data_IF_556547907170
#
_entry.id   IF_556547907170
#
_cell.length_a   1.000
_cell.length_b   1.000
_cell.length_c   1.000
_cell.angle_alpha   90.00
_cell.angle_beta   90.00
_cell.angle_gamma   90.00
#
_symmetry.space_group_name_H-M   'P 1'
#
loop_
_entity.id
_entity.type
_entity.pdbx_description
1 polymer ?
#
# COMPACT_ATOMS: atom_id res chain seq x y z
N UNK A 1 0.48 -17.20 -41.24
CA UNK A 1 1.20 -17.49 -40.92
C UNK A 1 2.53 -16.43 -40.11
N UNK A 2 2.88 -16.06 -40.95
CA UNK A 2 3.87 -14.17 -40.55
C UNK A 2 3.53 -13.72 -39.67
N UNK A 3 2.18 -13.22 -39.53
CA UNK A 3 2.31 -12.22 -38.57
C UNK A 3 2.12 -13.28 -36.73
N UNK A 4 1.90 -14.26 -37.03
CA UNK A 4 1.84 -15.27 -35.66
C UNK A 4 3.25 -15.22 -35.29
N UNK A 5 4.34 -15.49 -36.11
CA UNK A 5 5.86 -15.56 -36.17
C UNK A 5 6.32 -14.34 -35.18
N UNK A 6 5.67 -13.17 -35.53
CA UNK A 6 6.01 -11.38 -35.38
C UNK A 6 5.29 -11.31 -33.87
N UNK A 7 4.27 -12.16 -33.75
CA UNK A 7 3.96 -11.95 -32.10
C UNK A 7 4.79 -13.13 -31.58
N UNK A 8 5.38 -14.00 -31.74
CA UNK A 8 6.03 -15.13 -31.17
C UNK A 8 7.52 -14.35 -30.43
N UNK A 9 7.94 -13.91 -31.85
CA UNK A 9 8.85 -13.33 -31.64
C UNK A 9 9.23 -12.19 -30.68
N UNK A 10 7.79 -11.15 -30.67
CA UNK A 10 7.87 -10.30 -29.82
C UNK A 10 7.19 -10.84 -28.24
N UNK A 11 6.55 -11.45 -27.91
CA UNK A 11 6.51 -12.39 -26.90
C UNK A 11 7.67 -13.08 -26.16
N UNK A 12 8.83 -13.40 -26.88
CA UNK A 12 9.92 -14.02 -26.49
C UNK A 12 11.13 -12.63 -25.97
N UNK A 13 10.69 -10.84 -26.25
CA UNK A 13 11.67 -10.08 -25.36
C UNK A 13 10.87 -9.45 -24.59
N UNK A 14 9.83 -9.75 -24.48
CA UNK A 14 9.11 -8.91 -23.12
C UNK A 14 8.71 -9.77 -22.44
N UNK A 15 9.79 -9.82 -21.07
CA UNK A 15 9.36 -10.37 -19.88
C UNK A 15 7.81 -9.83 -18.40
N UNK A 16 6.98 -9.47 -19.51
CA UNK A 16 5.69 -8.72 -19.26
C UNK A 16 4.64 -9.21 -19.64
N UNK A 17 5.04 -10.36 -20.44
CA UNK A 17 3.86 -11.03 -21.25
C UNK A 17 3.88 -13.07 -21.22
N UNK A 18 3.09 -13.17 -20.36
CA UNK A 18 2.87 -14.49 -20.23
C UNK A 18 2.03 -15.21 -21.04
N UNK A 19 1.78 -16.44 -22.12
CA UNK A 19 0.66 -16.83 -22.65
C UNK A 19 0.60 -18.22 -22.21
N UNK A 20 -0.53 -18.96 -21.55
CA UNK A 20 -1.14 -20.42 -21.14
C UNK A 20 -1.45 -21.19 -21.34
N UNK A 21 -1.30 -22.48 -22.47
CA UNK A 21 -2.90 -22.89 -23.09
C UNK A 21 -2.76 -24.02 -22.28
N UNK A 22 -3.82 -24.40 -21.35
CA UNK A 22 -4.27 -24.94 -20.34
C UNK A 22 -5.96 -25.44 -20.86
N UNK A 23 -6.07 -26.73 -21.21
CA UNK A 23 -7.39 -27.79 -21.14
C UNK A 23 -7.80 -26.75 -22.80
N UNK A 24 -7.31 -26.39 -23.91
CA UNK A 24 -7.92 -25.27 -24.69
C UNK A 24 -8.27 -24.30 -24.26
N UNK A 25 -8.04 -23.51 -23.25
CA UNK A 25 -8.42 -21.66 -22.58
C UNK A 25 -6.77 -21.98 -22.92
N UNK A 26 -7.17 -20.01 -23.71
CA UNK A 26 -5.28 -19.26 -24.30
C UNK A 26 -5.76 -18.44 -22.89
N UNK A 27 -5.01 -18.17 -21.95
CA UNK A 27 -4.63 -17.06 -21.20
C UNK A 27 -3.14 -16.69 -21.47
N UNK A 28 -3.85 -15.32 -21.70
CA UNK A 28 -2.74 -13.91 -21.49
C UNK A 28 -3.01 -13.07 -20.75
N UNK A 29 -1.51 -12.89 -20.11
CA UNK A 29 -1.27 -12.03 -19.05
C UNK A 29 -0.38 -11.40 -19.11
N UNK A 30 -0.79 -9.71 -19.45
CA UNK A 30 0.09 -8.44 -19.75
C UNK A 30 0.74 -7.54 -18.12
N UNK A 31 1.95 -7.83 -18.06
CA UNK A 31 2.06 -7.60 -16.73
C UNK A 31 2.62 -5.99 -16.97
N UNK A 32 2.21 -4.99 -16.05
CA UNK A 32 2.47 -3.76 -16.04
C UNK A 32 2.09 -3.03 -17.24
N UNK A 33 0.95 -3.21 -17.76
CA UNK A 33 -0.09 -2.56 -18.91
C UNK A 33 0.59 -0.62 -19.15
N UNK A 34 0.28 -0.09 -17.92
CA UNK A 34 1.01 1.31 -17.47
C UNK A 34 2.36 1.51 -18.90
N UNK A 35 3.52 0.73 -18.93
CA UNK A 35 4.68 0.55 -19.54
C UNK A 35 4.62 0.42 -20.69
N UNK A 36 3.38 0.05 -21.27
CA UNK A 36 2.87 0.20 -22.76
C UNK A 36 2.30 1.04 -23.80
N UNK A 37 2.25 2.72 -22.42
CA UNK A 37 1.45 3.66 -22.43
C UNK A 37 2.96 4.54 -22.89
N UNK A 38 3.55 4.14 -24.00
CA UNK A 38 4.32 5.16 -24.21
C UNK A 38 3.58 6.75 -25.20
N UNK A 39 4.14 7.57 -24.79
CA UNK A 39 3.63 9.41 -25.77
C UNK A 39 3.47 8.94 -26.84
N UNK A 40 4.48 8.29 -28.11
CA UNK A 40 4.35 7.97 -28.98
C UNK A 40 3.50 7.13 -29.37
N UNK A 41 3.57 5.87 -28.47
CA UNK A 41 2.82 4.52 -28.68
C UNK A 41 1.21 4.85 -29.33
N UNK A 42 0.91 3.73 -29.70
CA UNK A 42 -0.23 3.05 -30.06
C UNK A 42 -0.76 2.32 -29.55
N UNK A 43 -0.26 1.70 -28.26
CA UNK A 43 -0.90 0.10 -27.82
C UNK A 43 -2.34 0.14 -27.34
N UNK A 44 -2.27 1.22 -26.90
CA UNK A 44 -3.98 1.16 -26.14
C UNK A 44 -4.96 1.51 -27.81
N UNK A 45 -5.13 1.99 -28.09
CA UNK A 45 -5.67 2.28 -29.55
C UNK A 45 -5.36 0.90 -29.65
N UNK A 46 -4.70 0.20 -29.97
CA UNK A 46 -4.34 -1.16 -30.88
C UNK A 46 -5.11 -2.44 -30.05
N UNK A 47 -4.75 -2.36 -28.78
CA UNK A 47 -5.51 -2.86 -28.10
C UNK A 47 -6.76 -3.16 -27.50
N UNK A 48 -7.18 -2.04 -27.92
CA UNK A 48 -8.78 -1.50 -27.79
C UNK A 48 -9.11 -2.61 -28.67
N UNK A 49 -8.95 -2.27 -30.30
CA UNK A 49 -8.60 -2.91 -31.99
C UNK A 49 -8.82 -4.20 -31.71
N UNK A 50 -8.15 -5.02 -30.82
CA UNK A 50 -7.47 -6.64 -30.90
C UNK A 50 -8.75 -7.04 -30.07
N UNK A 51 -9.29 -6.30 -28.87
CA UNK A 51 -10.03 -6.58 -27.79
C UNK A 51 -11.38 -6.70 -28.57
N UNK A 52 -12.13 -5.59 -29.41
CA UNK A 52 -12.77 -5.37 -30.12
C UNK A 52 -13.38 -6.41 -31.13
N UNK A 53 -12.46 -6.44 -32.10
CA UNK A 53 -13.03 -6.75 -32.90
C UNK A 53 -12.61 -8.14 -32.81
N UNK A 54 -11.88 -9.05 -32.01
CA UNK A 54 -11.46 -10.29 -32.04
C UNK A 54 -11.75 -10.70 -30.59
N UNK A 55 -10.39 -10.16 -29.95
CA UNK A 55 -10.67 -11.18 -28.44
C UNK A 55 -11.78 -11.13 -27.66
N UNK A 56 -12.79 -10.12 -27.57
CA UNK A 56 -14.28 -10.39 -27.20
C UNK A 56 -15.08 -11.75 -27.79
N UNK A 57 -15.05 -12.37 -28.95
CA UNK A 57 -15.73 -13.06 -29.24
C UNK A 57 -15.08 -14.49 -29.27
N UNK A 58 -13.88 -14.55 -28.86
CA UNK A 58 -13.05 -15.62 -28.23
C UNK A 58 -13.62 -16.24 -26.91
N UNK A 59 -13.96 -17.81 -27.00
CA UNK A 59 -14.98 -18.11 -25.85
C UNK A 59 -13.92 -18.60 -24.76
N UNK A 60 -12.78 -18.81 -25.59
CA UNK A 60 -11.41 -19.62 -25.19
C UNK A 60 -10.28 -18.87 -24.31
N UNK A 61 -10.55 -17.38 -24.93
CA UNK A 61 -9.75 -16.57 -24.04
C UNK A 61 -10.08 -15.81 -22.77
N UNK A 62 -8.80 -15.97 -22.19
CA UNK A 62 -9.14 -14.85 -20.73
C UNK A 62 -7.82 -14.32 -20.91
N UNK A 63 -7.90 -12.98 -21.03
CA UNK A 63 -7.39 -11.88 -20.94
C UNK A 63 -6.76 -11.15 -19.26
N UNK A 64 -5.75 -11.21 -18.78
CA UNK A 64 -5.59 -10.81 -17.32
C UNK A 64 -4.46 -9.00 -17.45
N UNK A 65 -5.08 -8.19 -17.37
CA UNK A 65 -4.02 -7.07 -17.27
C UNK A 65 -3.51 -6.61 -16.07
N UNK A 66 -2.53 -6.26 -15.49
CA UNK A 66 -2.06 -5.67 -14.27
C UNK A 66 -1.03 -4.38 -14.80
N UNK A 67 -1.18 -3.56 -13.29
CA UNK A 67 -0.41 -2.27 -13.55
C UNK A 67 -0.56 -1.97 -12.17
N UNK A 68 1.10 -1.35 -11.14
CA UNK A 68 0.95 -0.91 -10.09
C UNK A 68 0.31 0.46 -10.03
N UNK A 69 0.58 1.29 -11.28
CA UNK A 69 0.11 2.53 -11.31
C UNK A 69 -1.17 2.89 -11.45
N UNK A 70 -2.15 2.25 -10.04
CA UNK A 70 -3.34 2.68 -9.74
C UNK A 70 -4.49 3.67 -10.54
N UNK A 71 -4.00 4.90 -10.73
CA UNK A 71 -4.43 5.81 -11.08
C UNK A 71 -4.60 5.89 -12.58
N UNK A 72 -3.62 5.59 -13.06
CA UNK A 72 -3.41 5.29 -14.63
C UNK A 72 -4.50 4.16 -14.80
N UNK A 73 -4.23 3.12 -14.30
CA UNK A 73 -5.18 1.67 -15.06
C UNK A 73 -6.76 2.41 -14.44
N UNK A 74 -7.33 3.21 -13.31
CA UNK A 74 -8.21 3.98 -13.45
C UNK A 74 -8.87 4.40 -14.53
N UNK A 75 -7.67 5.79 -15.06
CA UNK A 75 -8.56 6.89 -15.76
C UNK A 75 -8.14 6.42 -16.88
N UNK A 76 -7.03 5.76 -17.06
CA UNK A 76 -7.17 5.14 -18.89
C UNK A 76 -7.58 3.75 -19.27
N UNK A 77 -7.88 3.26 -18.57
CA UNK A 77 -8.86 1.77 -18.70
C UNK A 77 -9.63 1.41 -18.07
N UNK A 78 -9.79 1.57 -16.78
CA UNK A 78 -11.19 1.14 -16.26
C UNK A 78 -12.18 2.08 -16.28
N UNK A 79 -12.01 3.83 -16.26
CA UNK A 79 -13.27 4.66 -16.26
C UNK A 79 -12.59 5.70 -17.57
N UNK A 80 -12.14 5.45 -18.34
CA UNK A 80 -11.35 5.94 -20.13
C UNK A 80 -13.25 5.63 -20.70
N UNK A 81 -13.21 6.90 -21.35
CA UNK A 81 -14.55 6.74 -22.51
C UNK A 81 -14.40 6.42 -23.67
N UNK A 82 -13.21 5.63 -23.78
CA UNK A 82 -12.54 4.69 -24.64
C UNK A 82 -13.71 3.40 -25.05
N UNK A 83 -12.66 2.29 -26.44
CA UNK A 83 -13.73 1.76 -26.44
C UNK A 83 -13.17 0.34 -25.59
N UNK A 84 -11.98 0.29 -24.39
CA UNK A 84 -12.19 -0.25 -23.27
C UNK A 84 -13.53 -0.18 -22.05
N UNK A 85 -14.03 0.88 -21.77
CA UNK A 85 -15.00 1.24 -21.66
C UNK A 85 -15.95 -0.12 -21.25
N UNK A 86 -16.40 -0.30 -19.76
CA UNK A 86 -17.27 -1.95 -19.79
C UNK A 86 -16.99 -3.01 -20.22
N UNK A 87 -15.66 -3.29 -20.76
CA UNK A 87 -15.14 -4.14 -21.45
C UNK A 87 -14.35 -5.29 -20.13
N UNK A 88 -14.19 -4.93 -18.80
CA UNK A 88 -13.80 -5.56 -17.99
C UNK A 88 -14.91 -6.30 -17.51
N UNK A 89 -14.74 -7.64 -17.33
CA UNK A 89 -15.25 -8.65 -16.60
C UNK A 89 -15.13 -9.17 -14.80
N UNK A 90 -13.93 -8.70 -14.49
CA UNK A 90 -13.71 -8.74 -13.35
C UNK A 90 -12.48 -7.99 -12.50
N UNK A 91 -12.82 -7.33 -11.52
CA UNK A 91 -11.54 -6.46 -11.31
C UNK A 91 -10.80 -6.62 -10.02
N UNK A 92 -10.03 -7.46 -9.93
CA UNK A 92 -9.12 -7.62 -8.42
C UNK A 92 -8.21 -6.76 -8.01
N UNK A 93 -8.35 -6.19 -6.76
CA UNK A 93 -7.77 -5.06 -6.03
C UNK A 93 -6.73 -6.00 -5.13
N UNK A 94 -5.19 -6.16 -5.16
CA UNK A 94 -4.43 -7.09 -4.49
C UNK A 94 -4.11 -5.82 -3.38
N UNK A 95 -4.48 -5.94 -2.53
CA UNK A 95 -3.71 -5.45 -0.77
C UNK A 95 -2.45 -5.85 -1.03
N UNK A 96 -1.72 -5.11 0.24
CA UNK A 96 -0.57 -6.12 1.25
C UNK A 96 -1.35 -6.72 1.95
N UNK A 97 -0.64 -8.12 2.06
CA UNK A 97 -1.10 -9.03 3.07
C UNK A 97 -1.58 -8.62 4.24
N UNK A 98 -2.24 -9.44 4.83
CA UNK A 98 -2.73 -9.06 6.19
C UNK A 98 -1.47 -10.08 7.49
N UNK A 99 -1.87 -9.95 8.69
CA UNK A 99 -0.93 -10.86 9.41
C UNK A 99 -1.32 -12.29 8.94
N UNK A 100 -2.59 -12.86 8.65
CA UNK A 100 -2.64 -14.69 8.42
C UNK A 100 -2.06 -14.82 7.42
N UNK A 101 -2.12 -14.10 5.91
CA UNK A 101 -1.56 -14.25 4.85
C UNK A 101 0.44 -14.10 5.10
N UNK A 102 0.67 -13.30 5.65
CA UNK A 102 1.87 -13.20 6.19
C UNK A 102 2.67 -14.12 6.84
N UNK A 103 1.89 -14.61 7.60
CA UNK A 103 2.61 -15.92 8.57
C UNK A 103 1.91 -17.24 7.53
N UNK A 104 1.25 -17.26 6.51
CA UNK A 104 1.79 -18.48 5.83
C UNK A 104 2.35 -17.89 4.67
N UNK A 105 2.66 -16.73 4.31
CA UNK A 105 4.17 -16.85 3.13
C UNK A 105 5.41 -17.48 4.46
N UNK A 106 5.46 -16.41 5.52
CA UNK A 106 6.41 -16.85 6.25
C UNK A 106 6.73 -18.28 6.57
N UNK A 107 5.55 -18.94 6.75
CA UNK A 107 5.75 -20.48 7.24
C UNK A 107 6.26 -20.87 5.81
N UNK A 108 5.51 -21.02 4.84
CA UNK A 108 5.87 -21.81 3.67
C UNK A 108 7.70 -21.78 2.93
N UNK A 109 7.83 -19.92 3.27
CA UNK A 109 9.86 -20.10 3.43
C UNK A 109 10.35 -20.46 4.32
N UNK A 110 9.92 -21.24 4.88
CA UNK A 110 10.47 -22.14 6.04
C UNK A 110 10.95 -20.98 7.39
N UNK A 111 10.69 -19.74 7.42
CA UNK A 111 10.14 -18.78 8.90
C UNK A 111 9.15 -19.48 9.96
N UNK A 112 9.84 -20.17 10.75
CA UNK A 112 8.92 -20.45 11.56
C UNK A 112 8.93 -19.93 13.16
N UNK A 113 8.39 -18.66 13.05
CA UNK A 113 8.72 -17.75 13.87
C UNK A 113 7.29 -17.88 14.54
N UNK A 114 7.05 -17.29 15.88
CA UNK A 114 5.48 -17.30 16.95
C UNK A 114 5.02 -16.42 16.43
N UNK A 115 3.95 -16.12 16.43
CA UNK A 115 3.21 -14.45 16.35
C UNK A 115 3.18 -13.25 16.51
N UNK A 116 3.57 -13.42 17.76
CA UNK A 116 4.72 -12.16 18.50
C UNK A 116 5.39 -11.38 17.71
N UNK A 117 6.66 -12.22 17.41
CA UNK A 117 7.87 -12.33 15.93
C UNK A 117 7.31 -11.63 14.67
N UNK A 118 5.87 -12.74 14.41
CA UNK A 118 5.57 -12.17 12.73
C UNK A 118 4.63 -11.11 12.99
N UNK A 119 3.91 -10.32 14.11
CA UNK A 119 3.74 -9.22 14.30
C UNK A 119 4.60 -7.88 14.56
N UNK A 120 5.42 -8.43 14.85
CA UNK A 120 6.79 -7.53 14.73
C UNK A 120 7.57 -6.88 13.64
N UNK A 121 7.95 -8.47 13.06
CA UNK A 121 8.07 -8.38 11.91
C UNK A 121 7.26 -7.32 10.51
N UNK A 122 5.60 -7.48 10.69
CA UNK A 122 4.63 -7.24 10.04
C UNK A 122 5.08 -5.69 10.56
N UNK A 123 5.26 -5.22 11.72
CA UNK A 123 5.02 -3.56 11.81
C UNK A 123 6.37 -2.67 11.17
N UNK A 124 7.29 -3.51 10.79
CA UNK A 124 8.36 -3.67 10.20
C UNK A 124 8.47 -3.43 8.49
N UNK A 125 7.68 -4.69 8.29
CA UNK A 125 8.08 -4.45 6.39
C UNK A 125 6.29 -4.24 6.05
N UNK A 126 5.75 -4.06 7.22
CA UNK A 126 4.09 -4.51 6.27
C UNK A 126 3.95 -5.63 5.83
N UNK A 127 2.66 -5.52 5.16
CA UNK A 127 2.37 -6.92 4.48
C UNK A 127 2.86 -7.14 2.93
N UNK A 128 3.91 -6.63 2.58
CA UNK A 128 4.76 -6.46 1.35
C UNK A 128 5.31 -8.09 1.29
N UNK A 129 4.57 -8.61 0.07
CA UNK A 129 5.35 -9.95 -0.07
C UNK A 129 6.33 -10.33 -0.32
N UNK A 130 7.36 -9.03 -1.32
CA UNK A 130 8.17 -9.02 -1.52
C UNK A 130 9.51 -8.64 -0.19
N UNK A 131 9.36 -7.74 0.64
CA UNK A 131 10.09 -7.58 2.08
C UNK A 131 10.03 -8.59 2.72
N UNK A 132 8.89 -9.43 3.15
CA UNK A 132 8.56 -10.65 3.74
C UNK A 132 9.82 -11.70 3.53
N UNK A 133 9.14 -12.35 1.78
CA UNK A 133 10.33 -13.05 1.25
C UNK A 133 11.68 -13.41 1.64
N UNK A 134 12.38 -12.00 1.61
CA UNK A 134 13.70 -11.97 1.76
C UNK A 134 14.47 -12.20 3.50
N UNK A 135 13.25 -11.97 4.30
CA UNK A 135 13.73 -12.95 5.30
C UNK A 135 14.65 -14.32 5.67
N UNK A 136 15.33 -14.21 5.62
CA UNK A 136 16.73 -14.87 6.73
C UNK A 136 15.81 -16.06 7.71
N UNK A 137 15.40 -17.24 7.42
CA UNK A 137 14.77 -17.87 8.07
C UNK A 137 16.24 -18.18 9.74
N UNK A 138 17.76 -18.17 9.38
CA UNK A 138 18.79 -18.17 10.08
C UNK A 138 19.39 -17.42 10.84
N UNK A 139 18.18 -16.15 10.61
CA UNK A 139 18.38 -14.79 11.40
C UNK A 139 17.64 -14.85 12.34
N UNK A 140 17.71 -13.58 13.54
CA UNK A 140 16.24 -13.15 14.55
C UNK A 140 16.19 -12.45 13.79
N UNK A 141 15.03 -11.59 13.99
CA UNK A 141 14.06 -10.52 13.56
C UNK A 141 15.08 -9.13 13.51
N UNK A 142 15.51 -8.82 14.43
CA UNK A 142 16.81 -7.54 14.44
C UNK A 142 17.75 -7.82 13.46
N UNK A 143 18.09 -8.80 13.48
CA UNK A 143 19.52 -8.92 12.71
C UNK A 143 19.00 -9.30 10.78
N UNK A 144 17.48 -9.31 10.52
CA UNK A 144 16.88 -9.20 9.16
C UNK A 144 16.84 -7.75 9.08
N UNK A 145 16.65 -7.26 10.25
CA UNK A 145 15.96 -5.58 9.81
C UNK A 145 17.59 -4.96 9.26
N UNK A 146 18.35 -5.09 10.43
CA UNK A 146 19.52 -4.46 10.16
C UNK A 146 20.09 -4.70 9.29
N UNK A 147 20.24 -6.36 8.50
CA UNK A 147 20.74 -6.63 7.16
C UNK A 147 20.12 -6.22 5.69
N UNK A 148 18.28 -5.62 6.36
CA UNK A 148 17.46 -5.55 4.99
C UNK A 148 17.67 -3.72 5.04
N UNK A 149 18.09 -2.72 6.07
CA UNK A 149 18.15 -1.43 5.82
C UNK A 149 19.46 -1.00 6.14
N UNK A 150 20.07 -0.95 7.46
CA UNK A 150 21.00 -0.21 7.85
C UNK A 150 22.45 -0.93 7.54
N UNK A 151 22.82 -2.12 7.05
CA UNK A 151 24.16 -2.49 6.62
C UNK A 151 24.51 -1.96 5.07
N UNK A 152 25.73 -1.72 4.83
CA UNK A 152 26.36 -1.10 3.56
C UNK A 152 25.54 -2.34 2.39
N UNK A 153 25.11 -1.53 1.64
CA UNK A 153 24.57 -2.20 0.40
C UNK A 153 23.21 -2.64 0.66
N UNK A 154 22.19 -2.40 1.92
CA UNK A 154 21.60 -2.85 2.73
C UNK A 154 20.05 -2.98 1.11
N UNK A 155 19.26 -3.92 1.06
CA UNK A 155 18.76 -3.97 -0.47
C UNK A 155 17.43 -2.73 0.33
N UNK A 156 16.82 -2.90 0.78
CA UNK A 156 15.70 -1.84 1.08
C UNK A 156 16.28 -0.50 1.57
N UNK A 157 17.20 -0.14 2.12
CA UNK A 157 17.69 1.58 2.09
C UNK A 157 17.22 2.66 1.64
N UNK A 158 17.15 2.21 0.02
CA UNK A 158 16.86 3.50 -0.54
C UNK A 158 15.50 2.90 -1.50
N UNK A 159 14.69 1.91 -0.72
CA UNK A 159 13.48 1.62 -1.34
C UNK A 159 12.33 2.38 -1.16
N UNK A 160 12.53 2.99 0.15
CA UNK A 160 11.09 4.53 -0.13
C UNK A 160 10.85 5.53 -1.71
N UNK A 161 12.44 5.80 -1.66
CA UNK A 161 12.75 6.53 -2.78
C UNK A 161 12.53 5.97 -4.09
N UNK A 162 12.99 4.85 -4.32
CA UNK A 162 12.67 4.19 -6.07
C UNK A 162 11.35 3.85 -5.87
N UNK A 163 10.61 3.24 -4.92
CA UNK A 163 9.27 2.68 -5.00
C UNK A 163 8.22 4.03 -5.38
N UNK A 164 8.13 4.81 -4.68
CA UNK A 164 7.99 6.44 -5.23
C UNK A 164 8.45 6.75 -6.48
N UNK A 165 9.61 6.96 -7.31
CA UNK A 165 9.85 7.00 -8.40
C UNK A 165 9.19 6.10 -9.28
N UNK A 166 8.83 4.81 -9.13
CA UNK A 166 8.09 4.40 -9.97
C UNK A 166 7.03 4.47 -10.61
N UNK A 167 6.09 4.78 -8.92
CA UNK A 167 4.69 4.98 -8.88
C UNK A 167 4.44 6.27 -9.27
N UNK A 168 5.13 7.37 -9.52
CA UNK A 168 5.03 8.44 -9.68
C UNK A 168 6.00 9.52 -10.30
N UNK A 169 5.33 9.92 -11.55
CA UNK A 169 6.32 10.48 -12.77
C UNK A 169 6.59 12.12 -11.70
N UNK A 170 5.78 12.17 -11.11
CA UNK A 170 6.83 13.70 -10.12
C UNK A 170 6.51 13.32 -8.78
N UNK A 171 7.50 12.52 -8.35
CA UNK A 171 7.63 11.43 -7.17
C UNK A 171 8.19 12.58 -5.81
N UNK A 172 8.82 13.77 -6.32
CA UNK A 172 9.06 14.82 -5.30
C UNK A 172 7.92 14.84 -4.82
N UNK A 173 7.01 15.83 -5.70
CA UNK A 173 5.77 16.33 -5.05
C UNK A 173 5.26 15.11 -4.30
N UNK A 174 4.84 13.66 -4.39
CA UNK A 174 4.36 12.78 -3.72
C UNK A 174 4.80 12.91 -2.38
N UNK A 175 6.50 12.83 -2.61
CA UNK A 175 7.57 12.24 -1.02
C UNK A 175 6.91 13.81 -0.24
N UNK A 176 7.00 14.86 -0.95
CA UNK A 176 6.97 15.99 0.06
C UNK A 176 5.39 15.80 1.31
N UNK A 177 4.37 15.61 0.18
CA UNK A 177 2.94 15.23 0.89
C UNK A 177 3.64 14.23 2.07
N UNK A 178 3.97 13.01 1.89
CA UNK A 178 4.10 11.96 2.63
C UNK A 178 5.15 12.09 4.00
N UNK A 179 6.03 13.44 3.57
CA UNK A 179 6.70 13.96 4.58
C UNK A 179 6.14 14.71 5.80
N UNK A 180 4.98 15.35 5.24
CA UNK A 180 4.25 16.37 5.76
C UNK A 180 3.38 15.33 6.62
N UNK A 181 2.38 14.38 5.79
CA UNK A 181 2.06 13.61 6.93
C UNK A 181 2.39 13.15 7.77
N UNK A 182 4.05 12.25 8.06
CA UNK A 182 4.33 11.63 8.68
C UNK A 182 5.38 12.21 9.81
N UNK A 183 4.75 13.51 9.99
CA UNK A 183 4.95 14.23 11.57
C UNK A 183 4.41 14.02 12.42
N UNK A 184 3.00 13.84 12.04
CA UNK A 184 2.09 13.67 13.05
C UNK A 184 1.36 12.32 12.89
N UNK A 185 1.63 11.25 14.17
CA UNK A 185 0.81 9.98 14.17
C UNK A 185 -0.68 9.34 13.95
N UNK A 186 -1.55 10.57 14.23
CA UNK A 186 -2.69 10.50 14.32
C UNK A 186 -3.23 11.38 12.76
N UNK A 187 -2.26 11.62 11.91
CA UNK A 187 -2.47 12.20 10.61
C UNK A 187 -2.58 14.12 10.58
N UNK A 188 -2.68 14.87 9.68
CA UNK A 188 -2.89 15.74 9.40
C UNK A 188 -4.09 16.59 8.56
N UNK A 189 -4.76 17.64 8.61
CA UNK A 189 -5.62 18.45 7.49
C UNK A 189 -5.25 18.55 6.57
N UNK A 190 -6.13 18.57 5.52
CA UNK A 190 -5.64 19.28 4.10
C UNK A 190 -4.79 20.32 4.19
N UNK A 191 -5.19 21.61 4.77
CA UNK A 191 -4.53 22.49 5.12
C UNK A 191 -3.09 22.37 5.63
N UNK A 192 -2.73 21.67 6.65
CA UNK A 192 -1.63 21.58 7.30
C UNK A 192 -0.86 20.99 6.44
N UNK A 193 -1.46 20.07 5.30
CA UNK A 193 -0.50 19.20 3.88
C UNK A 193 0.20 20.60 3.42
N UNK A 194 -0.71 21.54 2.91
CA UNK A 194 -0.28 22.61 1.92
C UNK A 194 0.67 23.45 2.62
N UNK A 195 0.26 23.72 4.19
CA UNK A 195 1.91 24.70 4.46
C UNK A 195 3.27 23.85 5.10
N UNK A 196 2.98 22.28 5.67
CA UNK A 196 4.34 21.46 5.69
C UNK A 196 5.03 21.03 4.64
N UNK A 197 3.93 20.18 3.41
CA UNK A 197 4.28 19.89 2.25
C UNK A 197 5.19 21.37 1.03
N UNK A 198 4.48 22.78 1.59
CA UNK A 198 5.14 24.03 0.77
C UNK A 198 4.43 23.72 -0.90
N UNK A 199 3.15 23.43 -1.21
CA UNK A 199 2.39 22.62 -2.07
C UNK A 199 1.13 23.72 -2.23
N UNK A 200 0.82 23.89 -3.34
CA UNK A 200 -0.68 24.37 -3.59
C UNK A 200 -1.96 23.68 -3.43
N UNK A 201 -2.77 24.49 -2.77
CA UNK A 201 -4.50 23.81 -2.90
C UNK A 201 -4.85 23.82 -4.07
N UNK A 202 -4.33 23.36 -4.77
CA UNK A 202 -5.15 23.05 -6.50
C UNK A 202 -5.89 21.03 -6.67
N UNK A 203 -5.71 21.29 -7.98
CA UNK A 203 -6.14 20.23 -8.30
C UNK A 203 -5.14 19.06 -8.16
N UNK A 204 -3.83 19.62 -8.92
CA UNK A 204 -2.70 18.93 -8.19
C UNK A 204 -2.84 17.98 -6.85
N UNK A 205 -2.61 18.78 -5.92
CA UNK A 205 -2.86 18.11 -4.72
C UNK A 205 -4.22 17.15 -4.41
N UNK A 206 -5.22 17.65 -4.92
CA UNK A 206 -6.07 16.72 -4.69
C UNK A 206 -6.44 15.12 -5.29
N UNK A 207 -5.51 15.14 -6.47
CA UNK A 207 -5.08 14.28 -7.08
C UNK A 207 -4.41 13.28 -6.36
N UNK A 208 -3.09 13.51 -6.18
CA UNK A 208 -1.52 13.22 -5.38
C UNK A 208 -2.65 12.32 -4.16
N UNK A 209 -3.36 13.27 -3.32
CA UNK A 209 -4.11 12.40 -1.85
C UNK A 209 -4.86 11.40 -2.40
N UNK A 210 -5.52 11.73 -3.25
CA UNK A 210 -6.18 9.80 -3.60
C UNK A 210 -5.66 9.07 -4.34
N UNK A 211 -4.40 9.69 -5.00
CA UNK A 211 -3.53 8.32 -5.37
C UNK A 211 -3.06 7.59 -4.62
N UNK A 212 -2.02 8.40 -3.54
CA UNK A 212 -1.77 7.93 -2.09
C UNK A 212 -2.84 6.92 -1.32
N UNK A 213 -3.89 7.35 -1.46
CA UNK A 213 -5.08 6.87 -0.82
C UNK A 213 -5.19 5.22 -1.66
N UNK A 214 -5.28 5.47 -2.81
CA UNK A 214 -5.53 4.03 -3.68
C UNK A 214 -4.41 3.54 -3.97
N UNK A 215 -2.86 3.67 -3.06
CA UNK A 215 -1.82 2.77 -3.39
C UNK A 215 -1.93 2.49 -1.74
N UNK A 216 -2.81 2.46 -0.70
CA UNK A 216 -3.10 2.21 0.63
C UNK A 216 -1.69 2.83 1.06
N UNK A 217 -1.05 3.99 0.69
CA UNK A 217 0.15 4.64 1.77
C UNK A 217 -0.76 5.47 2.71
N UNK A 218 -1.61 6.08 2.12
CA UNK A 218 -2.36 6.90 3.10
C UNK A 218 -3.87 6.27 3.58
N UNK A 219 -4.90 6.89 4.86
CA UNK A 219 -6.36 7.01 4.95
C UNK A 219 -6.53 8.27 5.00
N UNK A 220 -7.56 8.19 4.67
CA UNK A 220 -8.18 9.60 5.06
C UNK A 220 -9.63 9.44 5.92
N UNK A 221 -9.62 10.22 7.01
CA UNK A 221 -11.08 9.58 8.20
C UNK A 221 -10.73 10.93 8.39
N UNK A 222 -12.57 11.20 9.13
CA UNK A 222 -13.03 11.91 10.32
C UNK A 222 -12.73 11.24 11.72
N UNK A 223 -12.46 12.71 12.63
CA UNK A 223 -12.64 11.85 13.86
C UNK A 223 -13.99 12.21 14.40
N UNK A 224 -14.27 11.37 15.24
CA UNK A 224 -15.82 11.29 15.73
C UNK A 224 -16.13 13.05 15.79
N UNK A 225 -17.22 12.82 15.99
CA UNK A 225 -17.97 14.50 16.14
C UNK A 225 -17.51 15.12 15.03
N UNK A 226 -16.82 15.24 14.02
CA UNK A 226 -16.18 15.94 13.33
C UNK A 226 -16.94 15.79 11.97
N UNK A 227 -16.71 17.05 10.82
CA UNK A 227 -17.05 16.67 9.61
C UNK A 227 -16.32 16.42 8.86
N UNK A 228 -16.84 16.28 7.48
CA UNK A 228 -15.58 15.47 6.14
C UNK A 228 -15.09 16.88 5.80
N UNK A 229 -15.13 18.01 5.91
CA UNK A 229 -14.42 19.14 5.56
C UNK A 229 -12.94 18.92 6.62
N UNK A 230 -13.07 18.49 8.06
CA UNK A 230 -11.97 18.40 8.59
C UNK A 230 -11.32 17.46 8.76
N UNK A 231 -11.44 16.53 7.93
CA UNK A 231 -11.16 15.33 8.01
C UNK A 231 -9.19 14.76 7.89
N UNK A 232 -9.05 14.01 8.11
CA UNK A 232 -7.28 13.75 8.64
C UNK A 232 -6.73 12.93 7.43
N UNK A 233 -5.42 13.02 6.91
CA UNK A 233 -5.26 12.17 6.07
C UNK A 233 -3.56 11.55 7.14
N UNK A 234 -3.43 10.11 7.07
CA UNK A 234 -3.06 9.20 7.85
C UNK A 234 -1.90 8.60 7.60
N UNK A 235 -0.53 8.45 7.96
CA UNK A 235 0.14 7.18 7.14
C UNK A 235 -0.34 6.03 7.65
N UNK A 236 -0.62 4.97 6.81
CA UNK A 236 -1.13 3.69 6.99
C UNK A 236 0.21 2.74 6.64
N UNK A 237 0.84 2.99 6.07
CA UNK A 237 1.76 2.39 5.37
C UNK A 237 2.84 1.80 6.18
N UNK A 238 3.04 0.22 7.16
CA UNK A 238 3.96 0.39 8.16
C UNK A 238 5.84 0.58 7.52
N UNK A 239 6.35 0.15 6.65
CA UNK A 239 7.07 0.12 5.75
C UNK A 239 7.61 1.43 5.88
N UNK A 240 6.94 2.37 5.35
CA UNK A 240 7.26 3.98 4.86
C UNK A 240 7.14 4.46 6.37
N UNK A 241 6.42 3.97 7.17
CA UNK A 241 6.22 4.54 9.01
C UNK A 241 7.57 4.41 9.32
N UNK A 242 8.32 2.79 9.14
CA UNK A 242 9.33 2.77 10.02
C UNK A 242 10.84 3.60 8.38
N UNK A 243 10.47 3.21 7.76
CA UNK A 243 11.66 4.48 6.75
C UNK A 243 11.76 5.46 7.47
N UNK A 244 10.52 6.29 7.90
CA UNK A 244 10.49 7.94 8.14
C UNK A 244 11.27 7.95 9.55
N UNK A 245 11.05 7.04 10.60
CA UNK A 245 11.38 7.21 11.67
C UNK A 245 12.29 6.41 11.83
N UNK A 246 13.28 5.59 11.50
CA UNK A 246 14.95 5.32 11.95
C UNK A 246 15.41 5.36 10.69
N UNK A 247 15.36 4.76 9.06
CA UNK A 247 16.09 4.45 8.23
C UNK A 247 16.35 6.01 7.38
N UNK A 248 15.78 6.87 7.46
CA UNK A 248 15.79 8.87 6.55
C UNK A 248 17.04 9.27 7.59
N UNK A 249 16.81 9.16 8.81
CA UNK A 249 17.86 9.50 9.64
C UNK A 249 19.35 8.82 10.05
N UNK A 250 19.29 7.58 9.92
CA UNK A 250 20.18 6.78 9.68
C UNK A 250 22.01 7.48 8.75
N UNK A 251 22.52 7.19 9.75
CA UNK A 251 23.83 7.94 9.23
C UNK A 251 25.19 7.19 8.79
N UNK A 252 25.16 5.70 8.63
CA UNK A 252 25.72 5.14 7.77
C UNK A 252 26.95 4.40 8.73
N UNK A 253 26.66 4.79 10.11
CA UNK A 253 27.76 4.21 10.27
C UNK A 253 27.84 2.90 12.02
N UNK A 254 26.61 2.30 12.14
CA UNK A 254 25.67 1.36 12.31
C UNK A 254 25.34 0.60 12.19
N UNK A 255 26.43 -0.75 11.55
CA UNK A 255 25.38 -2.19 10.64
C UNK A 255 24.29 -2.75 11.48
N UNK A 256 24.11 -2.78 13.26
CA UNK A 256 23.43 -3.25 14.35
C UNK A 256 22.53 -1.92 14.63
N UNK A 257 22.34 -0.86 14.01
CA UNK A 257 21.67 -0.01 14.11
C UNK A 257 20.11 -0.32 15.25
N UNK A 258 19.43 -1.16 14.15
CA UNK A 258 18.31 -1.51 15.18
C UNK A 258 18.27 -2.39 16.04
N UNK A 259 19.26 -3.13 15.53
CA UNK A 259 19.63 -4.56 17.30
C UNK A 259 19.87 -3.47 18.31
N UNK A 260 20.90 -2.22 18.46
CA UNK A 260 21.85 -2.06 19.23
C UNK A 260 20.48 -0.96 20.26
N UNK A 261 19.15 -0.61 19.05
CA UNK A 261 18.10 0.30 19.89
C UNK A 261 16.96 -0.81 20.54
N UNK A 262 17.16 -1.89 20.85
CA UNK A 262 16.37 -2.75 21.53
C UNK A 262 15.90 -2.32 22.85
N UNK A 263 16.54 -1.73 23.87
CA UNK A 263 16.02 -0.84 25.09
C UNK A 263 15.73 0.33 24.92
N UNK A 264 15.35 0.87 23.56
CA UNK A 264 15.62 2.74 23.01
C UNK A 264 14.28 3.22 23.48
N UNK A 265 13.82 4.19 24.23
CA UNK A 265 12.92 4.73 24.09
C UNK A 265 12.06 4.78 22.99
N UNK A 266 12.81 5.37 21.82
CA UNK A 266 12.49 5.52 20.18
C UNK A 266 11.57 4.22 19.82
N UNK A 267 12.49 3.05 19.98
CA UNK A 267 11.78 1.65 19.68
C UNK A 267 10.66 1.51 19.91
N UNK A 268 10.59 1.59 21.49
CA UNK A 268 9.11 1.56 22.49
C UNK A 268 7.72 2.41 22.01
N UNK A 269 8.49 3.78 21.83
CA UNK A 269 7.13 4.56 21.40
C UNK A 269 6.65 3.98 19.74
N UNK A 270 7.94 3.59 18.65
CA UNK A 270 7.15 3.57 17.75
C UNK A 270 6.25 1.82 17.10
N UNK A 271 7.13 0.89 18.24
CA UNK A 271 6.28 -0.08 18.72
C UNK A 271 4.99 -0.23 19.02
N UNK A 272 4.24 1.23 20.03
CA UNK A 272 3.20 1.32 20.19
C UNK A 272 1.99 2.13 18.83
N UNK A 273 3.02 2.89 18.22
CA UNK A 273 2.19 3.47 17.45
C UNK A 273 2.25 2.41 15.82
N UNK A 274 3.28 1.80 15.57
CA UNK A 274 3.30 0.88 14.76
C UNK A 274 1.96 -0.04 14.97
N UNK A 275 1.51 -0.79 16.34
CA UNK A 275 0.95 -1.40 16.45
C UNK A 275 -0.94 -0.54 16.44
N UNK A 276 -0.70 0.55 16.80
CA UNK A 276 -2.19 1.04 16.08
C UNK A 276 -2.49 0.90 15.17
N UNK A 277 -1.05 1.20 14.36
CA UNK A 277 -1.59 1.03 12.71
C UNK A 277 -1.99 -0.15 12.30
N UNK A 278 -1.40 -1.44 12.75
CA UNK A 278 -1.77 -2.69 12.33
C UNK A 278 -3.14 -2.93 13.08
N UNK A 279 -3.85 -2.38 14.33
CA UNK A 279 -5.01 -2.66 14.67
C UNK A 279 -6.13 -2.09 13.55
N UNK A 280 -6.02 -0.59 12.87
CA UNK A 280 -6.86 -0.09 11.97
C UNK A 280 -6.67 -0.90 10.53
N UNK A 281 -5.12 -1.34 10.15
CA UNK A 281 -4.86 -2.24 9.01
C UNK A 281 -6.01 -3.74 8.82
N UNK A 282 -6.44 -3.76 10.23
CA UNK A 282 -7.34 -5.42 10.83
C UNK A 282 -8.69 -4.64 11.55
N UNK A 283 -8.92 -3.93 11.18
CA UNK A 283 -10.63 -3.78 11.62
C UNK A 283 -11.80 -4.86 11.17
N UNK A 284 -11.64 -5.59 9.83
CA UNK A 284 -12.20 -6.65 8.98
C UNK A 284 -12.36 -7.73 10.14
N UNK A 285 -10.87 -7.46 10.23
CA UNK A 285 -10.47 -9.21 11.47
C UNK A 285 -11.38 -9.00 13.14
N UNK A 286 -11.03 -7.55 13.52
CA UNK A 286 -11.76 -7.28 14.81
C UNK A 286 -13.12 -7.47 15.18
N UNK A 287 -13.54 -6.86 13.80
CA UNK A 287 -15.02 -7.04 13.52
C UNK A 287 -15.51 -8.04 13.41
N UNK A 288 -15.07 -8.88 13.06
CA UNK A 288 -15.21 -10.29 13.06
C UNK A 288 -14.59 -11.22 14.48
N UNK A 289 -14.13 -10.80 15.10
CA UNK A 289 -13.50 -11.44 16.39
C UNK A 289 -14.44 -11.48 17.37
N UNK A 290 -15.30 -9.28 17.13
CA UNK A 290 -16.48 -9.43 17.98
C UNK A 290 -17.26 -9.87 17.44
N UNK A 291 -17.58 -10.61 16.95
CA UNK A 291 -18.89 -11.00 16.70
C UNK A 291 -20.15 -9.91 15.71
N UNK A 292 -19.30 -8.45 15.32
CA UNK A 292 -19.63 -7.28 14.23
C UNK A 292 -19.61 -7.21 13.29
N UNK A 293 -19.57 -8.31 12.36
CA UNK A 293 -18.65 -7.77 10.88
C UNK A 293 -19.89 -7.75 9.75
N UNK A 294 -21.37 -8.25 10.62
CA UNK A 294 -22.36 -7.95 9.81
C UNK A 294 -23.13 -6.87 9.77
N UNK A 295 -22.71 -5.55 10.81
CA UNK A 295 -23.23 -4.42 10.98
C UNK A 295 -22.52 -3.21 10.81
N UNK A 296 -23.39 -2.34 10.17
CA UNK A 296 -22.78 -1.15 9.48
C UNK A 296 -22.03 -0.60 10.85
N UNK A 297 -21.15 -0.26 10.36
CA UNK A 297 -19.89 0.79 11.45
C UNK A 297 -19.01 1.80 10.36
N UNK A 298 -18.68 2.57 11.34
CA UNK A 298 -17.77 3.88 11.14
C UNK A 298 -16.89 3.77 11.96
N UNK A 299 -15.35 3.89 11.74
CA UNK A 299 -14.01 3.60 12.20
C UNK A 299 -13.72 4.81 12.35
N UNK A 300 -13.53 5.73 13.67
CA UNK A 300 -13.12 7.26 13.80
C UNK A 300 -11.50 6.93 15.02
N UNK A 301 -11.37 8.57 15.25
CA UNK A 301 -10.34 8.17 16.83
C UNK A 301 -11.41 9.50 17.35
N UNK A 302 -11.02 9.49 18.45
CA UNK A 302 -11.35 10.61 19.42
C UNK A 302 -10.01 11.09 20.00
N UNK A 303 -10.17 12.27 20.39
CA UNK A 303 -9.35 13.47 21.09
C UNK A 303 -10.42 14.51 21.55
N UNK A 304 -9.30 14.67 22.40
CA UNK A 304 -9.97 15.90 23.61
C UNK A 304 -8.49 16.06 24.52
N UNK A 305 -8.24 17.47 23.81
CA UNK A 305 -6.89 18.33 24.25
C UNK A 305 -6.99 18.65 25.99
N UNK A 306 -7.87 18.38 26.58
CA UNK A 306 -7.78 19.23 27.75
C UNK A 306 -8.18 20.41 27.90
N UNK A 307 -8.67 21.06 29.43
CA UNK A 307 -9.32 22.52 29.67
C UNK A 307 -8.80 22.41 31.07
N UNK A 308 -8.89 23.67 31.26
CA UNK A 308 -8.33 24.30 32.75
C UNK A 308 -8.63 23.01 33.89
N UNK A 309 -10.18 22.22 34.13
CA UNK A 309 -10.15 21.57 34.71
C UNK A 309 -10.26 20.05 34.53
N UNK A 310 -10.04 19.57 33.10
CA UNK A 310 -10.20 18.32 32.65
C UNK A 310 -8.90 18.58 31.94
N UNK A 311 -7.80 16.74 32.73
CA UNK A 311 -6.87 16.20 31.53
C UNK A 311 -7.25 16.01 30.33
N UNK A 312 -6.44 16.29 29.26
CA UNK A 312 -6.48 15.36 28.28
C UNK A 312 -6.78 14.17 27.66
N UNK A 313 -7.48 13.47 27.05
CA UNK A 313 -7.85 11.95 27.17
C UNK A 313 -7.70 11.54 24.70
N UNK A 314 -7.34 10.56 25.11
CA UNK A 314 -7.46 10.24 23.33
C UNK A 314 -8.10 8.91 23.13
N UNK A 315 -8.43 8.30 22.41
CA UNK A 315 -9.33 7.53 22.27
C UNK A 315 -8.89 6.84 20.56
N UNK A 316 -7.45 5.76 20.64
CA UNK A 316 -7.10 5.66 18.95
C UNK A 316 -8.15 5.26 18.22
N UNK A 317 -9.18 3.93 18.80
CA UNK A 317 -10.03 3.51 17.48
C UNK A 317 -11.21 3.74 18.10
N UNK A 318 -12.59 4.11 17.51
CA UNK A 318 -13.64 3.68 17.78
C UNK A 318 -14.70 3.28 16.76
N UNK A 319 -15.30 2.00 17.08
CA UNK A 319 -16.38 1.58 15.77
C UNK A 319 -17.28 2.13 16.89
N UNK A 320 -17.59 3.28 16.07
CA UNK A 320 -19.20 3.28 15.93
C UNK A 320 -20.27 2.96 15.09
N UNK A 321 -21.50 2.22 15.91
CA UNK A 321 -22.07 1.10 14.78
C UNK A 321 -23.81 1.79 14.54
N UNK A 322 -24.50 1.21 14.11
CA UNK A 322 -25.71 1.72 13.22
C UNK A 322 -26.56 1.42 14.76
N UNK A 323 -26.66 0.14 15.33
CA UNK A 323 -27.39 -0.45 16.54
C UNK A 323 -27.25 0.66 17.35
N UNK A 324 -26.25 1.65 17.65
CA UNK A 324 -26.23 3.27 18.87
C UNK A 324 -25.17 2.53 20.01
N UNK A 325 -24.57 1.48 19.46
CA UNK A 325 -23.40 1.05 20.25
C UNK A 325 -22.34 1.61 19.60
N UNK A 326 -21.03 1.76 20.65
CA UNK A 326 -19.66 2.56 20.48
C UNK A 326 -18.89 1.68 21.27
N UNK A 327 -17.83 0.53 20.59
CA UNK A 327 -16.92 0.26 20.68
C UNK A 327 -15.45 1.09 20.70
N UNK A 328 -14.97 0.79 21.97
CA UNK A 328 -13.88 1.58 22.57
C UNK A 328 -12.77 0.40 22.25
N UNK A 329 -12.00 1.10 21.35
CA UNK A 329 -10.47 -0.04 21.56
C UNK A 329 -9.17 1.04 21.71
N UNK A 330 -8.21 0.28 22.98
CA UNK A 330 -7.35 1.32 23.10
C UNK A 330 -6.23 0.07 23.60
#
# INVERSE_FOLDING_TARGET
MGRLFTLWNFIGRHKYLITLLVFGVIIVFLDELPWFDVPSGQFLKAFEWFWNSWGSTQDNLKMIVCGSATTWMTDKFISSKGGLYNRTTERIYLAPFNLHESEALLKSNGVDWDRSLILDAYMVFGGVPLYLSMLKKNLSLDANVDEMFFREGAPLHNEYEFLFRSLFKDSDFYMRIIDAISKKNMGITRQEIVEQAKVNANGALTKALKNLISCDFIRKYSAFGKKERDALYQLTDLSILFYKRFVEKYNGKDEHHWTNLIDSPSRRTWTGIAFEQVCLLHVPQIKQALGIAGVQTEVSSWRFAGDQYTAGAQIDMLITRRDKVINLCE
#
